data_IF_986748515114
#
_entry.id   IF_986748515114
#
_cell.length_a   1.000
_cell.length_b   1.000
_cell.length_c   1.000
_cell.angle_alpha   90.00
_cell.angle_beta   90.00
_cell.angle_gamma   90.00
#
_symmetry.space_group_name_H-M   'P 1'
#
loop_
_entity.id
_entity.type
_entity.pdbx_description
1 polymer ?
#
# COMPACT_ATOMS: atom_id res chain seq x y z
N UNK A 1 1.44 -0.34 1.89
CA UNK A 1 -0.09 0.06 1.67
C UNK A 1 -0.43 1.24 2.34
N UNK A 2 -1.36 1.23 1.51
CA UNK A 2 -2.16 2.74 1.38
C UNK A 2 -3.11 2.47 3.00
N UNK A 3 -2.99 3.48 3.72
CA UNK A 3 -4.02 3.70 5.23
C UNK A 3 -4.75 4.62 5.37
N UNK A 4 -4.80 5.32 3.40
CA UNK A 4 -5.94 6.27 3.78
C UNK A 4 -6.83 7.23 4.77
N UNK A 5 -5.73 7.64 5.47
CA UNK A 5 -5.90 8.35 6.77
C UNK A 5 -5.51 9.84 6.34
N UNK A 6 -5.61 10.50 5.06
CA UNK A 6 -4.95 11.83 5.21
C UNK A 6 -6.06 12.94 4.76
N UNK A 7 -5.63 14.12 5.40
CA UNK A 7 -7.04 15.03 5.15
C UNK A 7 -7.52 15.18 3.53
N UNK A 8 -8.91 15.71 3.15
CA UNK A 8 -8.86 15.94 1.93
C UNK A 8 -8.23 16.89 0.99
N UNK A 9 -7.54 17.39 1.21
CA UNK A 9 -6.14 18.22 0.65
C UNK A 9 -5.38 17.55 0.12
N UNK A 10 -4.66 16.34 0.87
CA UNK A 10 -3.74 15.02 1.09
C UNK A 10 -2.85 15.76 1.71
N UNK A 11 -3.20 16.47 2.08
CA UNK A 11 -2.13 17.07 3.69
C UNK A 11 -2.47 15.45 4.99
N UNK A 12 -0.85 15.04 5.44
CA UNK A 12 -0.47 14.38 6.56
C UNK A 12 -1.47 14.61 7.90
N UNK A 13 -1.79 13.53 8.44
CA UNK A 13 -2.90 13.80 9.48
C UNK A 13 -1.88 13.43 10.66
N UNK A 14 -1.88 13.80 12.06
CA UNK A 14 -1.68 13.32 13.02
C UNK A 14 -1.66 11.68 13.57
N UNK A 15 -3.23 11.37 12.80
CA UNK A 15 -2.82 9.74 13.46
C UNK A 15 -2.30 8.93 12.26
N UNK A 16 -1.97 9.34 11.39
CA UNK A 16 -1.06 9.15 10.08
C UNK A 16 0.51 9.19 10.73
N UNK A 17 1.01 10.05 11.58
CA UNK A 17 2.54 10.34 12.28
C UNK A 17 2.55 9.38 13.05
N UNK A 18 1.07 9.39 13.95
CA UNK A 18 1.16 8.30 15.18
C UNK A 18 1.32 6.63 14.25
N UNK A 19 0.57 6.50 13.68
CA UNK A 19 0.61 5.28 13.03
C UNK A 19 1.93 4.42 12.43
N UNK A 20 2.58 5.65 11.64
CA UNK A 20 4.01 5.17 11.53
C UNK A 20 5.03 4.93 12.38
N UNK A 21 4.88 6.58 13.46
CA UNK A 21 5.51 6.20 14.53
C UNK A 21 5.62 5.23 15.56
N UNK A 22 4.38 4.28 15.75
CA UNK A 22 4.02 3.70 16.31
C UNK A 22 4.94 2.18 15.74
N UNK A 23 5.18 2.32 14.63
CA UNK A 23 5.40 0.74 14.06
C UNK A 23 7.82 0.89 13.88
N UNK A 24 7.73 2.46 13.84
CA UNK A 24 9.14 2.66 14.19
C UNK A 24 10.08 2.09 14.84
N UNK A 25 10.80 1.83 14.42
CA UNK A 25 12.42 1.60 14.79
C UNK A 25 12.53 0.20 15.12
N UNK A 26 11.30 -0.81 15.04
CA UNK A 26 11.63 -2.55 14.99
C UNK A 26 12.20 -2.71 13.46
N UNK A 27 11.25 -1.97 12.02
CA UNK A 27 12.16 -2.29 10.89
C UNK A 27 12.89 -1.07 10.49
N UNK A 28 13.87 -1.54 9.88
CA UNK A 28 15.31 -1.02 8.92
C UNK A 28 14.75 0.26 8.69
N UNK A 29 13.51 0.15 7.44
CA UNK A 29 12.59 1.07 6.97
C UNK A 29 11.52 1.29 6.40
N UNK A 30 11.06 2.34 6.98
CA UNK A 30 9.44 2.03 6.57
C UNK A 30 8.88 2.87 5.22
N UNK A 31 8.39 2.44 4.52
CA UNK A 31 7.94 2.47 3.19
C UNK A 31 6.31 3.09 3.24
N UNK A 32 6.30 4.70 3.50
CA UNK A 32 5.16 5.53 3.39
C UNK A 32 4.28 5.18 2.24
N UNK A 33 3.17 5.13 2.79
CA UNK A 33 2.35 4.97 1.60
C UNK A 33 2.25 5.57 0.54
N UNK A 34 1.39 5.35 -0.36
CA UNK A 34 1.39 6.20 -1.76
C UNK A 34 0.95 7.18 -1.87
N UNK A 35 1.97 8.27 -2.29
CA UNK A 35 1.86 9.98 -2.00
C UNK A 35 1.32 10.25 -3.71
N UNK A 36 0.51 11.02 -4.17
CA UNK A 36 0.65 11.24 -5.63
C UNK A 36 1.52 12.68 -5.79
N UNK A 37 2.18 12.74 -6.97
CA UNK A 37 2.69 13.48 -7.28
C UNK A 37 1.62 14.72 -8.10
N UNK A 38 0.87 14.61 -8.38
CA UNK A 38 -0.09 15.77 -8.59
C UNK A 38 -1.70 15.27 -8.68
N UNK A 39 -2.43 16.22 -8.32
CA UNK A 39 -3.61 16.30 -7.43
C UNK A 39 -4.80 15.37 -8.34
N UNK A 40 -4.61 15.38 -9.69
CA UNK A 40 -5.54 14.72 -10.47
C UNK A 40 -5.24 13.09 -10.14
N UNK A 41 -3.73 13.02 -9.60
CA UNK A 41 -3.66 11.39 -9.45
C UNK A 41 -3.85 11.00 -8.43
N UNK A 42 -4.76 10.95 -7.67
CA UNK A 42 -5.56 10.25 -6.57
C UNK A 42 -6.38 9.27 -7.15
N UNK A 43 -6.30 8.42 -6.95
CA UNK A 43 -6.68 6.90 -6.88
C UNK A 43 -7.85 6.42 -5.62
N UNK A 44 -7.76 6.90 -4.63
CA UNK A 44 -8.73 6.61 -3.42
C UNK A 44 -8.99 7.84 -2.42
N UNK A 45 -9.89 7.84 -1.29
CA UNK A 45 -10.39 8.66 -0.64
C UNK A 45 -8.94 8.91 0.64
N UNK A 46 -8.42 9.81 1.28
CA UNK A 46 -7.74 9.85 2.36
C UNK A 46 -6.20 9.75 1.62
N UNK A 47 -5.87 10.07 0.40
CA UNK A 47 -4.65 9.46 -0.02
C UNK A 47 -3.87 10.90 0.20
N UNK A 48 -2.32 10.46 0.24
CA UNK A 48 -1.97 11.89 0.44
C UNK A 48 -1.16 12.19 -0.41
N UNK A 49 -0.54 13.55 -0.99
CA UNK A 49 0.09 14.10 -1.78
C UNK A 49 1.56 15.15 -1.11
N UNK A 50 2.08 15.06 -2.55
CA UNK A 50 3.08 15.81 -2.88
C UNK A 50 3.89 16.92 -3.93
N UNK A 51 2.03 17.19 -4.35
CA UNK A 51 2.20 17.88 -5.30
C UNK A 51 2.41 19.21 -5.29
N UNK A 52 2.16 19.96 -3.91
CA UNK A 52 3.05 21.12 -3.34
C UNK A 52 3.50 21.37 -2.54
N UNK A 53 4.12 22.92 -2.34
CA UNK A 53 4.81 22.90 -1.58
C UNK A 53 4.68 23.26 0.05
N UNK A 54 3.38 23.30 -0.09
CA UNK A 54 2.70 23.46 1.36
C UNK A 54 2.63 22.50 2.21
N UNK A 55 2.87 21.02 1.33
CA UNK A 55 2.41 19.60 1.69
C UNK A 55 3.91 19.38 2.37
N UNK A 56 5.04 19.90 2.55
CA UNK A 56 6.48 19.70 3.12
C UNK A 56 6.21 19.74 4.70
N UNK A 57 5.94 20.73 5.47
CA UNK A 57 5.70 20.84 6.66
C UNK A 57 4.96 19.29 7.13
N UNK A 58 4.07 19.15 6.48
CA UNK A 58 3.14 17.74 6.88
C UNK A 58 4.17 16.84 6.99
N UNK A 59 4.87 16.15 6.02
CA UNK A 59 5.65 15.36 5.30
C UNK A 59 6.88 15.03 6.08
N UNK A 60 7.16 16.40 6.72
CA UNK A 60 8.71 16.51 7.31
C UNK A 60 8.51 16.01 8.66
N UNK A 61 7.17 16.19 9.44
CA UNK A 61 6.52 15.49 10.77
C UNK A 61 6.63 14.30 10.57
N UNK A 62 6.11 13.88 10.03
CA UNK A 62 6.35 12.56 9.15
C UNK A 62 7.94 11.87 9.49
N UNK A 63 8.15 11.95 8.03
CA UNK A 63 9.53 11.57 8.27
C UNK A 63 10.49 11.57 9.68
N UNK A 64 10.32 12.96 10.33
CA UNK A 64 10.69 13.05 11.74
C UNK A 64 10.35 12.06 12.89
N UNK A 65 8.98 11.83 12.83
CA UNK A 65 8.72 10.17 13.86
C UNK A 65 9.10 9.35 13.38
N UNK A 66 9.00 8.79 12.02
CA UNK A 66 9.70 7.56 11.82
C UNK A 66 10.95 7.80 12.13
N UNK A 67 12.37 8.47 11.46
CA UNK A 67 12.98 8.84 12.04
C UNK A 67 14.41 8.72 13.50
N UNK A 68 13.12 9.69 14.53
CA UNK A 68 13.40 9.50 15.83
C UNK A 68 13.23 7.91 16.54
N UNK A 69 13.07 7.32 15.72
CA UNK A 69 12.95 5.63 15.98
C UNK A 69 13.91 4.95 15.63
N UNK A 70 14.71 4.96 14.73
CA UNK A 70 16.00 4.82 14.12
C UNK A 70 15.36 3.67 12.68
N UNK A 71 14.57 4.13 12.27
CA UNK A 71 14.33 3.61 10.32
C UNK A 71 14.09 4.82 10.23
N UNK A 72 14.78 4.25 8.84
CA UNK A 72 14.34 5.22 7.74
C UNK A 72 13.22 5.20 6.75
N UNK A 73 12.90 6.66 6.61
CA UNK A 73 11.97 7.06 5.86
C UNK A 73 11.53 7.00 4.74
N UNK A 74 11.00 6.38 3.48
CA UNK A 74 11.19 6.00 2.27
C UNK A 74 9.20 6.25 1.73
N UNK A 75 9.59 7.64 0.81
CA UNK A 75 8.23 7.84 0.39
C UNK A 75 7.65 7.47 -0.93
N UNK A 76 6.99 6.59 -1.18
CA UNK A 76 6.37 6.02 -2.54
C UNK A 76 5.92 7.05 -3.10
N UNK A 77 6.05 6.73 -4.55
CA UNK A 77 5.98 7.91 -5.10
C UNK A 77 4.86 7.55 -6.66
N UNK A 78 3.29 8.13 -6.73
CA UNK A 78 2.88 7.36 -7.29
C UNK A 78 1.72 8.30 -8.19
N UNK A 79 1.00 8.15 -9.51
CA UNK A 79 -0.10 8.90 -10.11
C UNK A 79 -0.86 7.92 -10.40
N UNK A 80 -2.27 8.00 -9.93
CA UNK A 80 -2.77 6.54 -10.63
C UNK A 80 -3.56 6.11 -12.07
N UNK A 81 -3.27 7.48 -12.86
CA UNK A 81 -3.20 7.15 -13.69
C UNK A 81 -5.10 7.10 -14.28
N UNK A 82 -5.27 5.79 -15.02
CA UNK A 82 -6.80 5.32 -15.56
C UNK A 82 -7.37 4.82 -14.34
N UNK A 83 -6.52 5.00 -13.23
CA UNK A 83 -6.89 4.08 -11.90
C UNK A 83 -7.80 5.50 -11.02
N UNK A 84 -7.61 6.86 -11.04
CA UNK A 84 -7.64 7.66 -10.53
C UNK A 84 -9.15 7.91 -10.82
N UNK A 85 -10.28 7.93 -9.37
CA UNK A 85 -11.75 8.59 -9.57
C UNK A 85 -11.36 10.04 -9.39
N UNK A 86 -12.57 9.99 -10.38
CA UNK A 86 -13.42 11.62 -9.93
C UNK A 86 -13.86 11.97 -9.02
N UNK A 87 -14.69 11.01 -8.18
CA UNK A 87 -14.92 11.00 -6.85
C UNK A 87 -14.01 12.06 -5.94
N UNK A 88 -12.36 11.61 -6.27
CA UNK A 88 -11.66 12.11 -4.99
C UNK A 88 -10.60 13.03 -5.33
N UNK A 89 -10.32 13.19 -7.11
CA UNK A 89 -9.71 14.01 -7.56
C UNK A 89 -10.14 15.29 -8.64
N UNK A 90 -11.21 16.12 -7.75
CA UNK A 90 -12.02 17.33 -8.22
C UNK A 90 -12.92 17.56 -9.29
N UNK A 91 -13.17 15.70 -9.71
CA UNK A 91 -14.42 15.88 -10.37
C UNK A 91 -13.40 15.52 -12.21
N UNK A 92 -12.15 15.62 -12.13
CA UNK A 92 -11.40 15.76 -13.44
C UNK A 92 -11.57 14.20 -13.98
N UNK A 93 -11.56 14.03 -15.34
CA UNK A 93 -11.47 12.88 -15.91
C UNK A 93 -9.69 12.58 -15.72
N UNK A 94 -9.79 11.07 -15.71
CA UNK A 94 -8.22 10.62 -15.47
C UNK A 94 -7.51 11.01 -16.79
N UNK A 95 -6.53 10.71 -16.76
CA UNK A 95 -5.61 10.60 -17.70
C UNK A 95 -4.69 9.16 -17.92
N UNK A 96 -3.96 9.04 -18.59
CA UNK A 96 -3.40 7.80 -18.94
C UNK A 96 -2.67 7.51 -20.39
N UNK A 97 -1.67 6.38 -20.75
CA UNK A 97 -1.17 6.19 -21.66
C UNK A 97 -2.24 6.20 -23.05
N UNK A 98 -3.58 5.88 -22.73
CA UNK A 98 -4.30 5.57 -23.51
C UNK A 98 -5.55 5.58 -23.34
N UNK A 99 -6.99 5.97 -23.96
CA UNK A 99 -8.17 6.06 -23.47
C UNK A 99 -8.94 4.72 -23.18
N UNK A 100 -7.94 4.17 -22.12
CA UNK A 100 -8.03 2.20 -22.26
C UNK A 100 -8.73 2.07 -20.53
N UNK A 101 -10.10 2.15 -20.35
CA UNK A 101 -10.33 2.11 -18.62
C UNK A 101 -9.91 1.01 -18.31
N UNK A 102 -9.83 1.29 -16.56
CA UNK A 102 -9.63 0.41 -15.63
C UNK A 102 -10.72 -0.80 -15.45
N UNK A 103 -10.37 -2.23 -15.38
CA UNK A 103 -10.77 -3.73 -15.56
C UNK A 103 -11.72 -3.10 -14.14
N UNK A 104 -12.58 -2.06 -13.86
CA UNK A 104 -13.48 -2.47 -12.69
C UNK A 104 -14.98 -1.74 -13.01
N UNK A 105 -16.20 -2.30 -12.48
CA UNK A 105 -17.50 -1.58 -13.13
C UNK A 105 -17.79 -0.01 -13.04
N UNK A 106 -17.16 0.74 -12.12
CA UNK A 106 -17.24 1.85 -12.27
C UNK A 106 -16.42 3.00 -12.65
N UNK A 107 -15.73 2.21 -13.68
CA UNK A 107 -14.07 2.91 -14.34
C UNK A 107 -14.36 3.80 -15.57
N UNK A 108 -13.89 5.40 -15.28
CA UNK A 108 -14.16 6.01 -16.23
C UNK A 108 -13.15 6.36 -17.09
N UNK A 109 -13.67 5.86 -18.47
CA UNK A 109 -12.04 5.55 -19.13
C UNK A 109 -11.21 7.21 -19.36
N UNK A 110 -9.54 6.45 -19.51
CA UNK A 110 -8.65 7.98 -19.02
C UNK A 110 -9.14 8.66 -20.46
N UNK A 111 -8.73 10.03 -20.25
CA UNK A 111 -8.19 10.90 -21.81
C UNK A 111 -6.36 10.07 -21.98
N UNK A 112 -6.12 10.03 -23.09
CA UNK A 112 -4.53 9.69 -23.55
C UNK A 112 -4.09 11.04 -23.15
N UNK A 113 -2.84 10.95 -22.66
CA UNK A 113 -1.91 12.26 -22.45
C UNK A 113 -0.94 13.06 -23.24
N UNK A 114 -0.91 14.16 -23.67
CA UNK A 114 -0.61 14.51 -24.86
C UNK A 114 1.54 14.75 -24.69
N UNK A 115 2.03 15.10 -25.42
CA UNK A 115 3.54 14.73 -25.24
C UNK A 115 3.67 15.89 -24.41
N UNK A 116 3.19 17.13 -24.57
CA UNK A 116 3.04 18.09 -23.32
C UNK A 116 3.10 17.58 -22.05
N UNK A 117 2.11 16.95 -21.92
CA UNK A 117 1.34 16.30 -20.39
C UNK A 117 2.36 15.34 -19.89
N UNK A 118 2.95 14.44 -20.87
CA UNK A 118 4.14 13.51 -20.13
C UNK A 118 5.22 13.73 -19.56
N UNK A 119 5.59 14.83 -20.13
CA UNK A 119 7.39 15.65 -20.14
C UNK A 119 6.56 16.65 -19.09
N UNK A 120 5.87 16.97 -18.49
CA UNK A 120 5.17 17.50 -17.32
C UNK A 120 5.01 16.79 -16.23
N UNK A 121 4.47 15.61 -16.26
CA UNK A 121 4.73 14.40 -15.55
C UNK A 121 5.99 13.97 -15.12
N UNK A 122 6.89 13.68 -16.05
CA UNK A 122 8.02 13.27 -15.81
C UNK A 122 8.54 14.56 -14.78
N UNK A 123 8.31 15.84 -15.37
CA UNK A 123 8.45 17.10 -14.25
C UNK A 123 8.24 17.17 -12.88
N UNK A 124 6.93 16.24 -12.88
CA UNK A 124 5.86 16.75 -11.42
C UNK A 124 6.56 15.08 -10.51
N UNK A 125 7.15 14.30 -11.11
CA UNK A 125 7.93 13.00 -10.35
C UNK A 125 9.01 14.10 -9.76
N UNK A 126 9.96 14.38 -10.74
CA UNK A 126 10.89 15.63 -10.58
C UNK A 126 10.75 16.26 -8.92
N UNK A 127 9.64 17.31 -9.15
CA UNK A 127 9.55 17.89 -7.76
C UNK A 127 9.09 17.42 -6.74
N UNK A 128 8.12 15.95 -6.87
CA UNK A 128 7.98 15.42 -5.99
C UNK A 128 9.37 14.69 -4.82
N UNK A 129 10.23 14.52 -5.89
CA UNK A 129 11.72 14.20 -5.19
C UNK A 129 11.92 15.52 -4.48
N UNK A 130 12.10 16.10 -5.11
CA UNK A 130 12.77 17.72 -4.71
C UNK A 130 12.09 17.95 -2.94
N UNK A 131 10.48 17.84 -3.22
CA UNK A 131 9.86 17.89 -2.14
C UNK A 131 9.97 17.29 -0.95
N UNK A 132 10.21 15.80 -1.38
CA UNK A 132 10.75 14.80 -0.37
C UNK A 132 12.32 14.73 0.16
N UNK A 133 12.95 14.95 -0.49
CA UNK A 133 14.16 16.09 -0.04
C UNK A 133 14.14 16.95 1.22
N UNK A 134 13.28 18.00 0.68
CA UNK A 134 13.19 18.98 1.56
C UNK A 134 12.57 18.61 2.74
N UNK A 135 11.57 17.71 2.71
CA UNK A 135 10.61 17.21 4.24
C UNK A 135 11.72 16.02 4.86
N UNK A 136 13.15 15.94 4.28
CA UNK A 136 14.28 14.99 5.24
C UNK A 136 13.78 13.81 5.16
N UNK A 137 13.23 12.91 4.42
CA UNK A 137 12.83 11.77 3.70
C UNK A 137 14.60 11.36 3.38
N UNK A 138 14.79 9.91 3.89
CA UNK A 138 16.22 9.52 3.62
C UNK A 138 15.81 8.67 1.89
N UNK A 139 14.72 8.44 1.00
CA UNK A 139 15.02 8.25 0.05
C UNK A 139 13.41 8.09 -1.00
N UNK A 140 12.79 7.71 -1.72
CA UNK A 140 11.55 7.69 -2.66
C UNK A 140 11.77 6.48 -3.29
N UNK A 141 10.31 5.99 -3.51
CA UNK A 141 10.28 4.54 -4.13
C UNK A 141 9.17 5.00 -5.00
N UNK A 142 9.90 4.73 -6.43
CA UNK A 142 8.87 4.96 -7.74
C UNK A 142 7.82 3.80 -7.86
N UNK A 143 6.44 4.34 -7.90
CA UNK A 143 5.52 3.44 -8.16
C UNK A 143 5.48 2.72 -9.43
N UNK A 144 5.81 1.62 -9.92
CA UNK A 144 5.51 1.27 -11.13
C UNK A 144 4.63 -0.52 -11.19
N UNK A 145 4.28 -0.39 -10.43
CA UNK A 145 3.00 -1.29 -9.85
C UNK A 145 1.86 -1.16 -10.08
N UNK A 146 0.78 -2.03 -9.83
CA UNK A 146 -0.54 -2.39 -9.19
C UNK A 146 -1.71 -1.33 -10.23
N UNK A 147 -1.08 -1.79 -11.89
CA UNK A 147 -1.67 -0.72 -12.43
C UNK A 147 -1.74 0.28 -12.41
N UNK A 148 -1.32 1.22 -11.62
CA UNK A 148 -0.93 2.84 -11.83
C UNK A 148 -0.08 3.47 -12.72
N UNK A 149 0.12 4.46 -13.16
CA UNK A 149 0.47 5.49 -14.52
C UNK A 149 1.92 5.03 -14.98
N UNK A 150 3.17 4.42 -14.09
CA UNK A 150 4.23 3.87 -15.13
C UNK A 150 3.56 2.36 -15.38
N UNK A 151 3.19 1.31 -15.04
CA UNK A 151 3.01 0.72 -15.45
C UNK A 151 1.75 0.59 -16.65
N UNK A 152 0.77 1.67 -16.50
CA UNK A 152 -0.01 1.73 -17.81
C UNK A 152 0.94 2.02 -18.71
N UNK A 153 1.81 2.98 -18.81
CA UNK A 153 2.48 3.30 -19.91
C UNK A 153 3.26 1.98 -20.70
N UNK A 154 3.81 1.62 -19.34
CA UNK A 154 4.90 -0.03 -20.01
C UNK A 154 3.39 -1.34 -20.59
N UNK A 155 2.15 -1.61 -19.76
CA UNK A 155 1.56 -2.46 -20.27
C UNK A 155 0.91 -2.05 -21.89
N UNK A 156 1.25 -3.45 -22.33
CA UNK A 156 0.53 -3.37 -23.94
C UNK A 156 -1.13 -3.06 -23.82
N UNK A 157 -1.44 -3.71 -22.40
CA UNK A 157 -2.81 -3.69 -22.77
C UNK A 157 -3.38 -2.09 -22.73
N UNK A 158 -3.14 -1.57 -21.48
CA UNK A 158 -3.27 0.14 -21.71
C UNK A 158 -2.40 1.06 -22.23
N UNK A 159 -1.49 0.81 -22.77
CA UNK A 159 -0.66 1.74 -23.35
C UNK A 159 -0.61 1.05 -25.41
N UNK A 160 -1.65 2.00 -26.28
CA UNK A 160 -1.89 1.45 -27.92
C UNK A 160 -1.39 2.51 -28.36
N UNK A 161 -0.45 3.41 -27.93
CA UNK A 161 0.06 4.44 -28.67
C UNK A 161 1.17 3.86 -29.48
N UNK A 162 1.50 4.39 -30.47
CA UNK A 162 2.12 4.46 -32.37
C UNK A 162 3.11 5.75 -32.13
N UNK A 163 3.57 6.41 -31.48
CA UNK A 163 4.29 7.03 -30.98
C UNK A 163 5.72 6.80 -29.99
N UNK A 164 6.70 7.79 -29.78
CA UNK A 164 7.73 7.32 -29.16
C UNK A 164 7.51 6.90 -27.88
N UNK A 165 6.39 7.20 -27.50
CA UNK A 165 6.07 6.64 -25.90
C UNK A 165 5.00 4.84 -26.23
N UNK A 166 4.93 4.63 -26.98
CA UNK A 166 4.20 3.19 -27.02
C UNK A 166 4.33 2.31 -28.53
N UNK A 167 3.67 1.83 -28.58
CA UNK A 167 4.44 0.44 -30.16
C UNK A 167 5.04 -0.27 -29.22
N UNK A 168 6.12 0.06 -29.43
CA UNK A 168 7.01 -1.54 -29.18
C UNK A 168 6.91 -1.66 -27.55
N UNK A 169 7.82 -2.92 -27.15
CA UNK A 169 8.12 -3.27 -25.75
C UNK A 169 9.05 -1.72 -25.09
N UNK A 170 10.70 -1.90 -26.30
CA UNK A 170 11.23 -0.71 -25.91
C UNK A 170 10.82 0.76 -25.83
N UNK A 171 9.75 0.98 -26.64
CA UNK A 171 9.18 2.63 -26.67
C UNK A 171 8.66 2.65 -25.14
N UNK A 172 8.09 1.57 -24.86
CA UNK A 172 6.77 1.97 -23.71
C UNK A 172 7.65 1.73 -22.61
N UNK A 173 9.30 1.30 -22.16
CA UNK A 173 10.08 1.31 -21.12
C UNK A 173 10.49 2.58 -20.93
N UNK A 174 10.19 3.68 -22.27
CA UNK A 174 10.74 4.89 -21.83
C UNK A 174 10.24 5.85 -21.01
N UNK A 175 8.65 6.07 -20.51
CA UNK A 175 8.35 6.82 -20.09
C UNK A 175 8.73 6.41 -18.34
N UNK A 176 8.96 4.68 -18.01
CA UNK A 176 9.35 4.52 -16.70
C UNK A 176 11.18 5.43 -16.49
N UNK A 177 11.98 5.28 -18.03
CA UNK A 177 13.30 5.30 -17.66
C UNK A 177 13.66 7.11 -17.73
N UNK A 178 12.99 7.96 -17.97
CA UNK A 178 12.80 8.60 -18.45
C UNK A 178 12.31 9.75 -17.05
N UNK A 179 11.08 8.91 -16.02
CA UNK A 179 10.93 9.13 -14.92
C UNK A 179 12.64 8.90 -13.52
N UNK A 180 12.79 7.57 -13.77
CA UNK A 180 13.73 7.13 -12.90
C UNK A 180 15.28 8.22 -12.98
N UNK A 181 15.13 8.40 -14.58
CA UNK A 181 16.41 9.58 -14.28
C UNK A 181 15.90 11.11 -14.34
N UNK A 182 14.57 11.35 -13.99
CA UNK A 182 14.52 12.56 -13.53
C UNK A 182 14.60 12.33 -12.04
N UNK A 183 14.04 11.33 -11.35
CA UNK A 183 14.56 11.33 -9.92
C UNK A 183 15.78 11.37 -9.79
N UNK A 184 16.63 10.51 -10.29
CA UNK A 184 18.41 10.78 -10.02
C UNK A 184 18.81 12.02 -10.30
N UNK A 185 18.57 12.51 -11.71
CA UNK A 185 18.96 14.02 -11.52
C UNK A 185 18.77 14.85 -10.62
N UNK A 186 17.35 14.93 -10.01
CA UNK A 186 17.42 15.65 -9.33
C UNK A 186 17.99 15.78 -7.44
N UNK A 187 18.18 14.16 -7.28
CA UNK A 187 18.99 13.93 -5.89
C UNK A 187 20.13 14.21 -6.73
N UNK A 188 20.77 14.08 -7.56
CA UNK A 188 22.53 14.58 -8.14
C UNK A 188 22.12 16.51 -7.82
N UNK A 189 21.14 17.25 -8.27
CA UNK A 189 21.33 18.35 -8.07
C UNK A 189 21.30 18.81 -6.70
N UNK A 190 20.85 18.23 -5.63
CA UNK A 190 20.33 18.48 -4.16
C UNK A 190 21.44 17.95 -3.46
N UNK A 191 22.20 17.65 -4.13
CA UNK A 191 23.45 17.08 -3.81
C UNK A 191 23.38 15.83 -2.28
N UNK A 192 21.81 15.12 -2.91
CA UNK A 192 21.83 14.39 -1.57
C UNK A 192 22.49 12.99 -1.66
N UNK A 193 23.59 13.12 -1.68
CA UNK A 193 24.56 12.05 -2.09
C UNK A 193 23.76 10.16 -1.18
N UNK A 194 22.94 10.35 -0.37
CA UNK A 194 22.76 9.07 0.64
C UNK A 194 21.02 8.65 0.06
N UNK A 195 20.72 9.52 -0.35
CA UNK A 195 19.27 9.41 -0.83
C UNK A 195 19.10 8.22 -1.63
N UNK A 196 18.21 7.37 -0.91
CA UNK A 196 17.82 6.39 -1.18
C UNK A 196 16.73 5.95 -2.97
N UNK A 197 16.73 5.70 -4.01
CA UNK A 197 15.65 5.27 -5.13
C UNK A 197 15.25 4.18 -5.55
N UNK A 198 14.44 3.62 -4.39
CA UNK A 198 13.76 2.68 -5.29
C UNK A 198 13.05 2.34 -6.51
N UNK A 199 12.41 1.30 -6.50
CA UNK A 199 11.64 0.93 -8.28
C UNK A 199 10.47 0.17 -7.48
N UNK A 200 9.03 0.03 -7.48
CA UNK A 200 8.35 -0.63 -7.32
C UNK A 200 7.57 -1.69 -8.60
N UNK A 201 7.35 -3.26 -8.67
CA UNK A 201 7.00 -3.57 -10.06
C UNK A 201 6.07 -4.80 -9.81
N UNK A 202 5.43 -4.72 -10.98
CA UNK A 202 4.52 -6.16 -10.86
C UNK A 202 4.94 -6.96 -11.37
N UNK A 203 4.72 -8.66 -11.24
CA UNK A 203 5.54 -9.06 -12.25
C UNK A 203 4.73 -9.77 -13.38
N UNK A 204 3.61 -9.48 -13.65
CA UNK A 204 2.47 -9.91 -14.67
C UNK A 204 1.12 -9.33 -14.11
N UNK A 205 0.54 -9.17 -15.40
CA UNK A 205 -1.22 -8.36 -15.86
C UNK A 205 -1.74 -9.51 -16.22
N UNK A 206 -3.08 -9.47 -15.37
CA UNK A 206 -3.92 -10.70 -15.95
C UNK A 206 -4.37 -10.18 -17.68
N UNK A 207 -4.61 -8.97 -18.10
CA UNK A 207 -4.83 -8.57 -19.03
C UNK A 207 -4.65 -9.11 -20.28
N UNK A 208 -5.61 -9.30 -21.47
CA UNK A 208 -4.67 -9.92 -22.74
C UNK A 208 -4.75 -8.49 -23.85
N UNK A 209 -4.27 -8.23 -24.91
CA UNK A 209 -2.32 -8.43 -24.62
C UNK A 209 -2.25 -7.61 -22.79
N UNK A 210 -1.33 -8.37 -22.06
CA UNK A 210 -0.69 -7.42 -20.93
C UNK A 210 0.66 -7.64 -20.91
N UNK A 211 1.17 -7.09 -19.52
CA UNK A 211 2.70 -7.74 -19.41
C UNK A 211 2.80 -9.09 -19.12
N UNK A 212 3.54 -9.66 -19.35
CA UNK A 212 4.13 -11.06 -18.88
C UNK A 212 5.26 -11.19 -18.37
N UNK A 213 5.78 -12.33 -17.51
CA UNK A 213 6.92 -12.04 -16.89
C UNK A 213 8.37 -12.00 -17.51
N UNK A 214 8.29 -12.29 -18.65
CA UNK A 214 9.40 -11.84 -19.49
C UNK A 214 9.38 -10.69 -20.04
N UNK A 215 8.53 -9.40 -20.49
CA UNK A 215 8.24 -8.26 -20.59
C UNK A 215 8.72 -7.77 -19.39
N UNK A 216 8.48 -8.27 -17.95
CA UNK A 216 9.08 -7.69 -16.65
C UNK A 216 10.36 -7.36 -16.58
N UNK A 217 10.77 -8.52 -16.77
CA UNK A 217 12.09 -9.18 -16.87
C UNK A 217 13.47 -8.09 -17.89
N UNK A 218 12.04 -7.76 -19.07
CA UNK A 218 13.31 -7.16 -20.22
C UNK A 218 13.22 -5.41 -19.50
N UNK A 219 11.74 -4.70 -18.76
CA UNK A 219 11.96 -3.77 -17.71
C UNK A 219 13.00 -3.37 -16.95
N UNK A 220 13.15 -4.56 -16.00
CA UNK A 220 13.83 -4.43 -14.78
C UNK A 220 15.56 -4.48 -15.37
N UNK A 221 15.95 -5.16 -16.48
CA UNK A 221 17.34 -5.67 -16.89
C UNK A 221 17.71 -4.27 -17.44
N UNK A 222 16.33 -3.43 -17.83
CA UNK A 222 16.90 -2.14 -18.77
C UNK A 222 16.78 -0.97 -17.55
N UNK A 223 16.10 -1.08 -16.89
CA UNK A 223 16.20 -0.06 -15.66
C UNK A 223 17.68 -0.35 -14.73
N UNK A 224 18.25 -1.48 -14.34
CA UNK A 224 18.98 -1.74 -13.69
C UNK A 224 20.72 -1.16 -14.50
N UNK A 225 20.78 -0.97 -16.03
CA UNK A 225 21.26 0.44 -16.32
C UNK A 225 21.52 1.48 -16.03
N UNK A 226 20.21 1.76 -15.14
CA UNK A 226 20.61 3.21 -14.33
C UNK A 226 20.55 3.26 -12.70
N UNK A 227 20.72 2.01 -12.64
CA UNK A 227 21.03 1.96 -11.08
C UNK A 227 20.50 2.29 -10.21
N UNK A 228 19.17 2.01 -10.07
CA UNK A 228 18.60 2.17 -8.36
C UNK A 228 19.09 1.70 -7.14
N UNK A 229 18.73 2.12 -5.89
CA UNK A 229 19.13 1.20 -5.33
C UNK A 229 18.41 -0.02 -4.83
N UNK A 230 17.14 -0.43 -5.14
CA UNK A 230 16.68 -1.42 -4.77
C UNK A 230 15.26 -1.89 -6.24
N UNK A 231 14.68 -2.44 -6.11
CA UNK A 231 13.31 -3.27 -7.00
C UNK A 231 12.53 -3.92 -5.84
N UNK A 232 11.69 -3.74 -6.15
CA UNK A 232 10.86 -4.44 -5.10
C UNK A 232 9.38 -4.74 -5.58
N UNK A 233 9.04 -6.09 -5.31
CA UNK A 233 8.32 -6.66 -6.36
C UNK A 233 6.93 -6.76 -5.51
N UNK A 234 5.78 -6.43 -6.30
CA UNK A 234 4.59 -6.28 -5.68
C UNK A 234 3.57 -7.71 -6.43
N UNK A 235 3.75 -8.43 -5.12
CA UNK A 235 3.17 -10.07 -5.10
C UNK A 235 1.83 -9.88 -3.12
N UNK A 236 1.15 -10.82 -3.66
CA UNK A 236 0.58 -11.35 -2.57
C UNK A 236 1.02 -12.48 -1.74
N UNK A 237 2.24 -13.43 -2.39
CA UNK A 237 2.86 -14.29 -1.77
C UNK A 237 4.01 -14.09 -1.97
N UNK A 238 5.25 -14.18 -1.48
CA UNK A 238 6.92 -14.23 -1.58
C UNK A 238 7.33 -15.65 -2.79
N UNK A 239 6.11 -16.53 -2.22
CA UNK A 239 6.05 -18.11 -3.49
C UNK A 239 5.58 -17.76 -4.53
N UNK A 240 5.07 -16.77 -4.85
CA UNK A 240 3.97 -16.38 -6.21
C UNK A 240 4.39 -16.81 -7.29
N UNK A 241 3.57 -18.08 -8.02
CA UNK A 241 3.90 -18.32 -9.66
C UNK A 241 3.01 -17.65 -10.40
N UNK A 242 2.93 -17.65 -11.53
CA UNK A 242 2.64 -17.39 -12.54
C UNK A 242 0.90 -17.06 -12.27
N UNK A 243 0.63 -15.95 -12.94
CA UNK A 243 -0.94 -15.61 -13.01
C UNK A 243 -1.82 -15.77 -14.03
N UNK A 244 -0.84 -15.89 -15.17
CA UNK A 244 -1.44 -16.11 -16.06
C UNK A 244 -1.29 -17.51 -16.72
N UNK A 245 -0.17 -17.90 -16.53
CA UNK A 245 -0.30 -19.65 -16.66
C UNK A 245 -0.75 -20.17 -15.22
N UNK A 246 -1.79 -20.80 -14.86
CA UNK A 246 -1.47 -22.02 -14.03
C UNK A 246 -0.89 -23.22 -13.84
N UNK A 247 -0.76 -23.67 -15.01
CA UNK A 247 0.32 -24.92 -15.37
C UNK A 247 1.63 -24.71 -14.93
N UNK A 248 2.03 -23.17 -14.90
CA UNK A 248 3.51 -23.39 -14.30
C UNK A 248 3.60 -22.80 -12.53
N UNK A 249 4.14 -24.03 -11.93
CA UNK A 249 3.98 -23.91 -10.69
C UNK A 249 5.51 -23.50 -10.12
N UNK A 250 6.18 -22.92 -11.46
CA UNK A 250 7.50 -22.41 -10.41
C UNK A 250 7.65 -20.85 -9.90
N UNK A 251 7.96 -20.92 -9.00
CA UNK A 251 7.80 -19.32 -8.29
C UNK A 251 8.72 -18.25 -9.39
N UNK A 252 8.09 -17.18 -9.22
CA UNK A 252 8.47 -16.34 -10.02
C UNK A 252 9.92 -15.62 -9.43
N UNK A 253 10.30 -15.65 -8.36
CA UNK A 253 11.73 -15.52 -8.08
C UNK A 253 12.72 -16.06 -8.60
N UNK A 254 12.51 -17.76 -8.64
CA UNK A 254 13.33 -18.48 -9.35
C UNK A 254 13.84 -18.14 -11.01
N UNK A 255 12.71 -17.73 -11.79
CA UNK A 255 12.55 -17.22 -12.69
C UNK A 255 13.47 -15.68 -12.70
N UNK A 256 12.91 -15.12 -11.81
CA UNK A 256 13.94 -13.61 -11.92
C UNK A 256 15.37 -14.04 -12.26
N UNK A 257 15.78 -15.11 -10.81
CA UNK A 257 17.25 -15.45 -10.55
C UNK A 257 17.71 -15.57 -11.95
N UNK A 258 16.87 -16.52 -12.57
CA UNK A 258 17.49 -17.26 -13.94
C UNK A 258 17.68 -16.10 -15.43
N UNK A 259 17.00 -15.57 -15.22
CA UNK A 259 16.71 -14.60 -16.00
C UNK A 259 17.06 -13.07 -16.13
N UNK A 260 17.81 -13.14 -14.69
CA UNK A 260 18.29 -11.59 -14.60
C UNK A 260 19.82 -11.21 -15.05
N UNK A 261 20.35 -9.69 -16.08
CA UNK A 261 21.45 -9.56 -16.12
C UNK A 261 22.69 -9.44 -15.17
N UNK A 262 23.82 -9.16 -15.28
CA UNK A 262 24.86 -9.18 -14.38
C UNK A 262 24.62 -7.97 -13.71
N UNK A 263 24.13 -6.49 -14.12
CA UNK A 263 24.06 -5.42 -13.78
C UNK A 263 22.81 -5.57 -12.88
N UNK A 264 21.29 -6.71 -13.12
CA UNK A 264 20.38 -6.67 -12.35
C UNK A 264 20.74 -7.43 -11.17
N UNK A 265 21.96 -8.43 -11.03
CA UNK A 265 21.82 -9.35 -10.08
C UNK A 265 22.94 -8.74 -9.07
N UNK A 266 23.39 -7.02 -9.13
CA UNK A 266 23.73 -6.40 -7.94
C UNK A 266 22.65 -5.45 -7.27
N UNK A 267 21.66 -5.35 -7.69
CA UNK A 267 20.69 -4.26 -7.01
C UNK A 267 19.62 -5.48 -6.22
N UNK A 268 19.52 -5.04 -4.85
CA UNK A 268 18.65 -5.77 -4.01
C UNK A 268 17.37 -5.85 -4.58
N UNK A 269 16.26 -7.26 -4.33
CA UNK A 269 15.46 -7.67 -4.66
C UNK A 269 14.63 -7.50 -2.83
N UNK A 270 13.50 -6.71 -3.23
CA UNK A 270 12.76 -6.59 -2.08
C UNK A 270 11.69 -7.37 -2.24
N UNK A 271 10.95 -8.57 -1.06
CA UNK A 271 10.24 -9.54 -1.45
C UNK A 271 9.02 -9.15 -0.41
N UNK A 272 7.97 -9.63 -1.02
CA UNK A 272 6.59 -9.12 -0.36
C UNK A 272 5.45 -10.10 -0.26
N UNK A 273 4.88 -10.17 0.88
CA UNK A 273 3.10 -11.14 0.58
C UNK A 273 3.76 -12.48 1.79
N UNK A 274 2.69 -12.65 2.08
CA UNK A 274 2.41 -13.92 3.17
C UNK A 274 3.73 -13.78 3.83
N UNK A 275 4.31 -13.17 4.21
CA UNK A 275 5.20 -13.22 5.38
C UNK A 275 4.83 -12.64 7.02
N UNK A 276 4.47 -13.61 7.48
CA UNK A 276 3.60 -13.78 8.88
C UNK A 276 4.53 -14.30 9.92
N UNK A 277 5.38 -14.94 9.68
CA UNK A 277 6.02 -16.35 10.67
C UNK A 277 7.51 -15.65 10.41
N UNK A 278 8.34 -16.03 11.17
CA UNK A 278 9.61 -16.01 11.29
C UNK A 278 10.77 -16.87 10.26
N UNK A 279 9.89 -18.27 9.93
CA UNK A 279 9.81 -19.64 8.83
C UNK A 279 9.77 -18.77 7.88
N UNK A 280 8.43 -18.28 7.24
CA UNK A 280 8.27 -17.33 6.27
C UNK A 280 9.24 -16.98 5.76
N UNK A 281 9.59 -15.73 6.55
CA UNK A 281 11.04 -14.84 6.43
C UNK A 281 12.47 -15.88 5.97
N UNK A 282 12.43 -16.51 6.86
CA UNK A 282 13.50 -17.48 6.16
C UNK A 282 13.42 -17.84 5.07
N UNK A 283 12.70 -18.69 5.13
CA UNK A 283 12.49 -19.67 3.35
C UNK A 283 12.23 -18.44 2.14
N UNK A 284 11.72 -16.84 2.45
CA UNK A 284 11.81 -16.01 1.67
C UNK A 284 13.06 -15.76 1.18
N UNK A 285 14.06 -15.24 2.20
CA UNK A 285 15.40 -15.27 2.09
C UNK A 285 16.24 -16.30 1.38
N UNK A 286 16.46 -17.48 1.38
CA UNK A 286 16.62 -18.84 1.18
C UNK A 286 16.21 -18.67 -0.53
N UNK A 287 15.00 -18.45 -0.65
CA UNK A 287 14.34 -18.38 -2.14
C UNK A 287 15.62 -17.60 -3.08
N UNK A 288 16.08 -16.44 -2.25
CA UNK A 288 16.64 -15.57 -3.03
C UNK A 288 16.67 -14.07 -3.34
N UNK A 289 15.73 -13.30 -2.15
CA UNK A 289 15.25 -12.06 -1.98
C UNK A 289 16.37 -11.98 -1.10
N UNK A 290 16.54 -10.76 -1.20
CA UNK A 290 17.87 -10.00 -0.44
C UNK A 290 17.37 -9.43 1.09
N UNK A 291 16.26 -8.53 0.71
CA UNK A 291 15.11 -8.02 2.05
C UNK A 291 14.31 -8.24 1.67
N UNK A 292 13.08 -8.13 2.85
CA UNK A 292 11.88 -8.26 3.06
C UNK A 292 10.99 -7.25 3.65
N UNK A 293 9.95 -7.14 2.82
CA UNK A 293 8.55 -5.96 3.10
C UNK A 293 7.60 -6.82 3.83
N UNK A 294 7.06 -6.42 4.75
CA UNK A 294 6.43 -6.55 5.90
C UNK A 294 5.12 -5.88 5.88
N UNK A 295 3.65 -6.28 5.48
CA UNK A 295 2.33 -5.29 5.98
C UNK A 295 1.80 -5.51 6.33
N UNK A 296 1.27 -7.01 6.21
CA UNK A 296 0.05 -7.06 7.45
C UNK A 296 0.70 -7.87 8.82
N UNK A 297 1.64 -8.55 8.74
CA UNK A 297 1.83 -8.52 9.89
C UNK A 297 2.58 -7.10 10.97
N UNK A 298 2.84 -6.15 10.59
CA UNK A 298 3.39 -5.49 11.12
C UNK A 298 1.59 -4.47 11.69
N UNK A 299 1.17 -4.69 11.13
CA UNK A 299 -0.61 -3.98 11.78
C UNK A 299 -0.94 -5.10 12.64
N UNK A 300 -0.82 -6.39 12.81
CA UNK A 300 -1.52 -6.81 13.93
C UNK A 300 -0.56 -6.68 15.24
N UNK A 301 1.14 -7.08 14.41
CA UNK A 301 2.24 -6.89 16.01
C UNK A 301 2.88 -5.95 15.07
N UNK A 302 3.23 -4.79 15.68
CA UNK A 302 4.26 -3.70 15.68
C UNK A 302 5.70 -3.73 15.87
N UNK A 303 6.05 -4.83 16.97
CA UNK A 303 7.60 -5.09 16.83
C UNK A 303 7.54 -6.79 16.30
N UNK A 304 6.75 -6.72 15.55
CA UNK A 304 6.89 -8.22 14.57
C UNK A 304 8.88 -8.52 13.94
N UNK A 305 9.56 -7.99 13.92
CA UNK A 305 10.75 -8.09 13.88
C UNK A 305 11.72 -8.32 15.19
N UNK A 306 11.64 -7.17 16.15
CA UNK A 306 12.20 -7.81 17.18
C UNK A 306 11.40 -9.27 17.62
N UNK A 307 10.74 -9.51 18.02
CA UNK A 307 9.55 -10.59 18.19
C UNK A 307 10.32 -12.05 17.62
N UNK A 308 9.98 -12.17 15.83
CA UNK A 308 10.78 -13.12 14.92
C UNK A 308 12.34 -13.24 15.39
N UNK A 309 12.99 -12.35 15.51
CA UNK A 309 14.90 -12.45 15.49
C UNK A 309 14.94 -13.40 17.16
N UNK A 310 14.06 -12.51 18.02
CA UNK A 310 14.21 -13.35 19.29
C UNK A 310 13.41 -14.94 19.86
N UNK A 311 12.78 -15.47 18.30
CA UNK A 311 11.87 -16.32 18.30
C UNK A 311 10.72 -16.65 18.79
N UNK A 312 10.20 -15.64 19.09
CA UNK A 312 9.12 -15.14 19.99
C UNK A 312 7.71 -15.67 18.80
N UNK A 313 6.68 -15.80 19.37
CA UNK A 313 5.13 -16.15 18.87
C UNK A 313 5.20 -14.67 18.51
N UNK A 314 4.23 -14.56 17.14
CA UNK A 314 3.48 -13.30 17.00
C UNK A 314 2.14 -13.71 16.45
N UNK A 315 1.55 -12.45 17.18
CA UNK A 315 0.38 -12.39 16.73
C UNK A 315 -0.56 -11.89 15.14
N UNK A 316 -0.98 -13.06 14.77
CA UNK A 316 -1.84 -13.17 13.62
C UNK A 316 -2.83 -12.13 13.33
N UNK A 317 -3.40 -12.09 14.38
CA UNK A 317 -4.92 -11.16 14.07
C UNK A 317 -5.30 -10.52 15.25
N UNK A 318 -5.73 -9.67 15.51
CA UNK A 318 -6.26 -8.66 16.27
C UNK A 318 -7.83 -8.87 16.63
N UNK A 319 -8.41 -8.00 17.92
CA UNK A 319 -10.08 -8.16 18.75
C UNK A 319 -10.31 -6.87 17.99
N UNK A 320 -11.64 -6.80 17.61
CA UNK A 320 -12.00 -4.94 17.12
C UNK A 320 -11.73 -4.29 18.47
N UNK A 321 -11.31 -4.46 19.22
CA UNK A 321 -11.40 -3.17 20.02
C UNK A 321 -9.84 -2.71 20.48
N UNK A 322 -8.79 -3.86 19.49
CA UNK A 322 -7.75 -3.21 19.99
C UNK A 322 -7.30 -2.35 18.71
N UNK A 323 -8.35 -1.60 17.73
CA UNK A 323 -7.65 -0.30 16.96
C UNK A 323 -7.13 0.69 17.83
N UNK A 324 -7.73 1.24 18.90
CA UNK A 324 -6.58 2.39 19.44
C UNK A 324 -5.56 1.79 20.14
N UNK A 325 -4.82 0.63 20.73
CA UNK A 325 -3.93 0.03 21.22
C UNK A 325 -2.71 -0.13 20.30
N UNK A 326 -3.45 -0.59 18.65
CA UNK A 326 -2.51 -0.53 17.68
C UNK A 326 -2.08 0.83 16.90
N UNK A 327 -2.74 1.74 17.13
CA UNK A 327 -2.72 2.98 16.62
C UNK A 327 -2.89 3.02 15.30
N UNK A 328 -4.06 2.48 14.63
CA UNK A 328 -4.74 2.13 13.59
C UNK A 328 -6.12 2.81 13.08
N UNK A 329 -5.60 4.18 12.26
CA UNK A 329 -6.30 5.08 11.63
C UNK A 329 -7.74 4.23 11.70
N UNK A 330 -8.63 4.64 11.99
CA UNK A 330 -10.32 4.65 11.17
C UNK A 330 -10.79 3.98 10.29
N UNK A 331 -10.00 5.17 8.87
CA UNK A 331 -10.15 4.84 7.62
C UNK A 331 -9.84 3.17 7.07
N UNK A 332 -8.48 3.70 7.51
CA UNK A 332 -7.64 2.01 7.64
C UNK A 332 -8.68 0.89 8.46
N UNK A 333 -8.69 0.95 9.84
CA UNK A 333 -9.26 -0.17 10.33
C UNK A 333 -10.69 -0.89 9.29
N UNK A 334 -11.33 0.66 8.94
CA UNK A 334 -13.02 0.28 8.05
C UNK A 334 -12.71 -0.89 6.69
N UNK A 335 -11.49 -0.88 5.95
CA UNK A 335 -11.31 -1.37 5.25
C UNK A 335 -10.49 -2.93 5.08
N UNK A 336 -9.90 -3.10 6.44
CA UNK A 336 -9.03 -3.96 6.88
C UNK A 336 -9.57 -4.97 8.11
N UNK A 337 -10.63 -4.83 8.78
CA UNK A 337 -11.35 -5.83 9.23
C UNK A 337 -11.57 -6.94 9.16
N UNK A 338 -11.64 -7.23 7.81
CA UNK A 338 -11.64 -8.74 7.17
C UNK A 338 -10.66 -9.33 7.07
N UNK A 339 -9.35 -8.46 6.90
CA UNK A 339 -8.08 -9.02 7.16
C UNK A 339 -7.31 -9.53 8.00
N UNK A 340 -7.84 -9.06 9.15
CA UNK A 340 -6.89 -9.02 10.51
C UNK A 340 -7.48 -9.51 11.59
N UNK A 341 -9.19 -9.39 11.13
CA UNK A 341 -9.78 -10.03 12.51
C UNK A 341 -9.75 -11.60 12.33
N UNK A 342 -9.78 -12.03 13.94
CA UNK A 342 -9.92 -13.68 13.55
C UNK A 342 -11.58 -14.05 13.60
N UNK A 343 -11.86 -14.43 12.18
CA UNK A 343 -12.90 -14.77 11.28
C UNK A 343 -14.00 -16.10 12.50
N UNK A 344 -12.56 -16.83 12.74
CA UNK A 344 -13.43 -18.19 13.47
C UNK A 344 -13.51 -17.47 14.44
N UNK A 345 -13.02 -17.02 15.61
CA UNK A 345 -13.40 -16.74 17.00
C UNK A 345 -14.17 -16.19 16.72
N UNK A 346 -14.27 -15.12 15.48
CA UNK A 346 -16.30 -14.63 15.51
C UNK A 346 -17.15 -15.51 15.30
N UNK A 347 -17.06 -16.28 14.61
CA UNK A 347 -17.94 -17.44 14.24
C UNK A 347 -17.59 -18.16 15.48
N UNK A 348 -17.05 -18.22 16.10
CA UNK A 348 -16.99 -18.97 17.54
C UNK A 348 -17.88 -18.43 18.34
N UNK A 349 -17.88 -16.81 18.34
CA UNK A 349 -18.29 -16.40 19.52
C UNK A 349 -19.91 -16.07 18.84
N UNK A 350 -20.38 -16.06 17.98
CA UNK A 350 -21.65 -16.17 17.00
C UNK A 350 -22.20 -17.35 17.02
N UNK A 351 -21.07 -18.66 17.42
CA UNK A 351 -22.51 -19.79 17.73
C UNK A 351 -22.30 -19.56 18.99
N UNK A 352 -21.37 -19.14 20.12
CA UNK A 352 -21.86 -18.77 21.52
C UNK A 352 -23.20 -18.33 21.89
N UNK A 353 -23.23 -17.04 21.09
CA UNK A 353 -24.35 -16.03 21.12
C UNK A 353 -25.17 -17.08 20.87
N UNK A 354 -25.53 -17.79 19.80
CA UNK A 354 -26.84 -17.94 19.20
C UNK A 354 -27.13 -19.49 20.06
N UNK A 355 -26.43 -20.35 20.31
CA UNK A 355 -26.67 -21.35 21.26
C UNK A 355 -26.95 -20.87 22.94
N UNK A 356 -26.74 -19.87 23.17
CA UNK A 356 -26.97 -18.80 24.35
C UNK A 356 -28.86 -18.28 23.92
N UNK A 357 -28.79 -17.92 23.03
CA UNK A 357 -30.40 -17.66 22.28
C UNK A 357 -31.22 -18.93 22.09
N UNK A 358 -30.45 -19.76 21.55
CA UNK A 358 -31.79 -21.26 21.97
C UNK A 358 -31.61 -21.91 23.13
N UNK A 359 -31.15 -21.60 24.37
CA UNK A 359 -30.59 -22.04 25.78
C UNK A 359 -32.46 -20.84 26.80
N UNK A 360 -33.19 -21.66 26.36
CA UNK A 360 -34.26 -20.85 27.35
C UNK A 360 -33.88 -20.24 28.74
N UNK A 361 -33.11 -19.05 28.33
CA UNK A 361 -32.69 -18.14 29.76
C UNK A 361 -33.90 -17.99 30.73
N UNK A 362 -34.01 -18.08 31.52
CA UNK A 362 -35.00 -17.10 32.57
C UNK A 362 -34.72 -16.33 32.94
N UNK A 363 -34.53 -15.31 32.50
CA UNK A 363 -34.34 -13.92 32.88
C UNK A 363 -35.01 -13.64 34.87
N UNK A 364 -34.25 -12.79 35.81
CA UNK A 364 -35.27 -12.07 36.97
C UNK A 364 -36.04 -11.52 36.45
N UNK A 365 -37.17 -11.52 36.57
CA UNK A 365 -38.31 -10.41 36.50
C UNK A 365 -37.64 -9.20 36.33
N UNK A 366 -38.23 -7.83 36.36
CA UNK A 366 -37.26 -6.95 36.90
C UNK A 366 -37.23 -6.00 35.35
N UNK A 367 -36.76 -4.28 36.61
CA UNK A 367 -36.26 -3.46 35.78
C UNK A 367 -35.01 -3.17 36.20
N UNK A 368 -34.12 -2.79 35.08
CA UNK A 368 -32.56 -3.05 34.85
C UNK A 368 -32.22 -1.30 34.74
N UNK A 369 -31.43 -0.58 35.41
CA UNK A 369 -30.50 0.13 34.72
C UNK A 369 -29.18 -0.31 34.36
N UNK A 370 -28.98 -0.13 32.98
CA UNK A 370 -27.70 -0.55 33.15
C UNK A 370 -27.27 0.22 31.75
N UNK A 371 -25.79 0.47 31.48
CA UNK A 371 -24.66 1.30 30.67
C UNK A 371 -24.62 0.43 29.42
N UNK A 372 -24.80 0.87 28.23
CA UNK A 372 -23.93 0.51 27.15
C UNK A 372 -23.01 1.24 26.78
N UNK A 373 -22.09 0.45 26.00
CA UNK A 373 -21.07 1.38 25.71
C UNK A 373 -21.38 1.85 23.79
N UNK A 374 -21.77 2.99 23.98
CA UNK A 374 -21.55 3.62 22.90
C UNK A 374 -20.53 4.36 22.23
N UNK A 375 -20.52 5.10 21.04
CA UNK A 375 -19.15 5.59 20.12
C UNK A 375 -18.90 6.80 21.04
N UNK A 376 -19.72 7.28 21.63
CA UNK A 376 -19.40 8.93 22.23
C UNK A 376 -19.82 8.56 23.80
N UNK A 377 -19.35 7.24 24.55
CA UNK A 377 -19.30 7.19 25.97
C UNK A 377 -20.48 6.07 26.75
N UNK A 378 -20.67 6.07 27.60
CA UNK A 378 -21.57 4.95 28.07
C UNK A 378 -22.67 5.97 28.09
N UNK A 379 -24.30 4.93 27.60
CA UNK A 379 -25.61 4.93 26.91
C UNK A 379 -26.53 4.73 28.45
N UNK A 380 -27.00 5.27 29.22
CA UNK A 380 -27.62 4.82 29.71
C UNK A 380 -29.18 3.81 29.55
N UNK A 381 -29.74 2.86 30.03
CA UNK A 381 -30.61 2.34 29.36
C UNK A 381 -31.25 1.53 30.39
N UNK A 382 -32.70 1.57 30.41
CA UNK A 382 -33.44 1.05 31.70
C UNK A 382 -34.31 0.18 30.52
N UNK A 383 -33.46 -1.58 31.05
CA UNK A 383 -33.83 -2.85 30.02
C UNK A 383 -34.70 -3.61 31.61
N UNK A 384 -36.08 -3.86 30.84
CA UNK A 384 -37.67 -4.28 31.55
C UNK A 384 -37.66 -5.74 30.89
N UNK A 385 -37.12 -6.70 31.92
CA UNK A 385 -36.98 -8.14 31.44
C UNK A 385 -38.41 -8.86 32.40
N UNK A 386 -39.32 -9.69 31.44
CA UNK A 386 -40.03 -10.44 31.88
C UNK A 386 -39.04 -12.24 31.94
N UNK A 387 -39.77 -13.37 32.67
CA UNK A 387 -38.77 -14.83 33.20
C UNK A 387 -38.67 -15.18 31.90
N UNK A 388 -38.91 -14.35 30.53
CA UNK A 388 -38.59 -15.45 29.20
C UNK A 388 -38.10 -14.43 28.09
N UNK A 389 -38.22 -13.00 28.59
CA UNK A 389 -37.74 -11.62 27.50
C UNK A 389 -37.12 -10.48 27.60
N UNK A 390 -36.84 -9.93 26.92
CA UNK A 390 -36.63 -8.88 27.13
C UNK A 390 -37.95 -8.10 26.67
N UNK A 391 -38.61 -7.35 27.26
CA UNK A 391 -39.71 -6.29 27.29
C UNK A 391 -39.53 -5.25 26.56
N UNK A 392 -38.29 -4.38 26.98
CA UNK A 392 -38.80 -3.09 26.48
C UNK A 392 -37.07 -2.51 27.01
N UNK A 393 -36.08 -2.11 26.34
CA UNK A 393 -35.56 -1.35 25.98
C UNK A 393 -35.51 0.37 25.74
N UNK A 394 -35.11 0.83 27.00
CA UNK A 394 -35.40 2.84 26.25
C UNK A 394 -34.21 3.23 27.43
N UNK A 395 -33.98 4.29 26.42
CA UNK A 395 -32.53 5.01 26.39
C UNK A 395 -33.03 6.29 27.10
N UNK A 396 -32.01 6.05 28.59
CA UNK A 396 -32.32 7.25 29.56
C UNK A 396 -31.73 8.86 28.75
N UNK A 397 -32.76 9.76 28.67
CA UNK A 397 -31.76 11.11 28.37
C UNK A 397 -31.19 12.04 29.08
#
# INVERSE_FOLDING_TARGET
MTIQAGYFDGSVTSEMIDYYQFRAGDASAIIVESCFVENHGRGFPGAIGIDNDDKIPGLKRLAEAIQAKGSKAILQLYHAGRMANPKFNEGEQPISASPIAALRPDAVPPREMTHAQINQMIDDFGEATRRAIEAGFDGVEIHGANTYLLQQFFSPHSNRRQDSWGGSREKRTRFPIEVLTKVQHVVAEKEASHFIIGYRFSPEEIEEPGIRFEDTMFLLNTLAEYEPDYFHISANSYQRTSIVNQEDTEPLINKYIKMQSAQLAKIPLIGVGSIAQRQDAEHALELGYDLLSVGKAYLVEPQWTDKISQNEEVEQFVDIHDQKVLHIPSPLWKVMDFMILDKEEEHRKYEKLKALQNKKVKFNKGTYHVYAKGHNGNLPMKVQLSEDKIVSIEVDD
#
